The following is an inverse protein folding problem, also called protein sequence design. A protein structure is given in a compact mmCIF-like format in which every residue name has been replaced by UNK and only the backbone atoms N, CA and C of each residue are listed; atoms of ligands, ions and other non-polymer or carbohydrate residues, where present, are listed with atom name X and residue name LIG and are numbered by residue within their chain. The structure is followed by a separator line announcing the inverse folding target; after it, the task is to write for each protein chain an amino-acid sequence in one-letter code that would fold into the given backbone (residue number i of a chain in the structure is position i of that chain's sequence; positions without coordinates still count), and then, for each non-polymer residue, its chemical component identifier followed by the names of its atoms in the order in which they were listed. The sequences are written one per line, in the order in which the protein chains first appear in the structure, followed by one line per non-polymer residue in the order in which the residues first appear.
data_IF_376358256691
#
_entry.id   IF_376358256691
#
_cell.length_a   1.000
_cell.length_b   1.000
_cell.length_c   1.000
_cell.angle_alpha   90.00
_cell.angle_beta   90.00
_cell.angle_gamma   90.00
#
_symmetry.space_group_name_H-M   'P 1'
#
loop_
_entity.id
_entity.type
_entity.pdbx_description
1 polymer ?
#
# COMPACT_ATOMS: atom_id res chain seq x y z
N UNK A 1 -4.32 -25.19 35.33
CA UNK A 1 -5.47 -24.60 35.96
C UNK A 1 -5.42 -23.78 34.96
N UNK A 2 -5.91 -24.27 33.65
CA UNK A 2 -5.41 -23.50 32.14
C UNK A 2 -6.08 -23.39 31.38
N UNK A 3 -8.13 -23.73 31.78
CA UNK A 3 -8.94 -24.24 30.72
C UNK A 3 -10.25 -23.80 30.75
N UNK A 4 -10.21 -22.21 31.70
CA UNK A 4 -11.24 -21.31 31.60
C UNK A 4 -11.45 -19.86 30.61
N UNK A 5 -10.26 -19.57 30.28
CA UNK A 5 -10.02 -18.24 29.55
C UNK A 5 -9.90 -18.34 28.22
N UNK A 6 -10.90 -19.37 27.41
CA UNK A 6 -10.80 -19.98 25.98
C UNK A 6 -11.88 -19.77 25.73
N UNK A 7 -12.99 -19.30 26.66
CA UNK A 7 -14.62 -18.93 26.47
C UNK A 7 -15.74 -17.93 26.29
N UNK A 8 -14.66 -17.01 26.26
CA UNK A 8 -15.23 -15.58 26.72
C UNK A 8 -15.70 -14.63 25.47
N UNK A 9 -15.05 -14.94 24.60
CA UNK A 9 -14.82 -13.96 23.27
C UNK A 9 -14.72 -14.48 22.00
N UNK A 10 -15.14 -14.08 20.93
CA UNK A 10 -15.28 -14.44 19.61
C UNK A 10 -14.00 -15.52 18.85
N UNK A 11 -13.77 -15.98 17.75
CA UNK A 11 -12.63 -16.35 17.20
C UNK A 11 -11.53 -15.27 16.68
N UNK A 12 -12.13 -13.78 17.12
CA UNK A 12 -11.69 -12.95 16.36
C UNK A 12 -10.26 -12.49 17.60
N UNK A 13 -10.49 -13.11 18.96
CA UNK A 13 -9.76 -12.88 20.28
C UNK A 13 -8.82 -13.74 20.58
N UNK A 14 -7.35 -13.78 20.32
CA UNK A 14 -6.41 -14.84 20.37
C UNK A 14 -5.45 -14.74 21.40
N UNK A 15 -5.35 -15.49 22.31
CA UNK A 15 -4.31 -15.44 24.06
C UNK A 15 -3.20 -16.34 23.54
N UNK A 16 -1.77 -15.73 23.86
CA UNK A 16 -0.86 -16.09 23.68
C UNK A 16 0.09 -16.37 24.40
N UNK A 17 0.95 -17.35 25.47
CA UNK A 17 1.71 -17.45 26.10
C UNK A 17 3.18 -17.37 25.96
N UNK A 18 3.86 -16.03 25.78
CA UNK A 18 5.37 -16.36 25.46
C UNK A 18 6.22 -15.56 26.64
N UNK A 19 7.55 -15.70 26.04
CA UNK A 19 8.24 -15.19 27.24
C UNK A 19 8.04 -15.31 28.95
N UNK A 20 6.72 -15.77 29.23
CA UNK A 20 5.98 -16.10 30.52
C UNK A 20 4.91 -14.57 30.82
N UNK A 21 4.82 -14.49 29.28
CA UNK A 21 3.64 -13.36 29.75
C UNK A 21 2.55 -13.39 28.31
N UNK A 22 1.04 -12.70 28.98
CA UNK A 22 0.29 -12.95 27.83
C UNK A 22 0.32 -11.99 27.16
N UNK A 23 0.09 -12.24 25.27
CA UNK A 23 -0.51 -11.30 24.83
C UNK A 23 -1.89 -11.77 24.44
N UNK A 24 -2.58 -10.80 23.96
CA UNK A 24 -3.73 -10.89 23.16
C UNK A 24 -4.15 -10.26 22.34
N UNK A 25 -4.35 -11.05 21.13
CA UNK A 25 -4.18 -10.61 19.79
C UNK A 25 -6.11 -10.34 19.77
N UNK A 26 -6.40 -9.17 18.93
CA UNK A 26 -7.89 -8.87 18.57
C UNK A 26 -7.40 -8.65 17.05
N UNK A 27 -7.80 -9.45 16.47
CA UNK A 27 -8.55 -9.51 14.58
C UNK A 27 -9.72 -8.47 14.48
N UNK A 28 -9.23 -7.59 13.52
CA UNK A 28 -10.38 -6.64 13.07
C UNK A 28 -10.91 -6.13 11.59
N UNK A 29 -11.78 -6.33 11.10
CA UNK A 29 -12.07 -6.59 9.92
C UNK A 29 -12.67 -4.78 9.72
N UNK A 30 -11.51 -4.12 9.14
CA UNK A 30 -11.33 -2.56 8.94
C UNK A 30 -12.89 -1.41 8.84
N UNK A 31 -13.78 -2.25 8.61
CA UNK A 31 -14.66 -1.75 8.21
C UNK A 31 -16.28 -2.10 9.24
N UNK A 32 -15.99 -2.44 10.16
CA UNK A 32 -16.81 -3.23 11.00
C UNK A 32 -16.97 -2.16 12.24
N UNK A 33 -18.86 -2.38 12.64
CA UNK A 33 -18.79 -1.66 13.99
C UNK A 33 -18.60 -2.77 15.20
N UNK A 34 -18.69 -3.79 14.49
CA UNK A 34 -19.25 -5.24 15.84
C UNK A 34 -17.10 -5.01 16.05
N UNK A 35 -16.37 -4.97 15.37
CA UNK A 35 -14.64 -5.02 15.37
C UNK A 35 -14.35 -3.74 16.75
N UNK A 36 -15.14 -3.03 16.50
CA UNK A 36 -14.82 -1.77 17.18
C UNK A 36 -15.53 -1.69 18.61
N UNK A 37 -16.60 -2.47 18.77
CA UNK A 37 -17.05 -3.10 20.35
C UNK A 37 -16.84 -3.98 20.72
N UNK A 38 -15.67 -5.00 19.99
CA UNK A 38 -15.15 -6.14 20.30
C UNK A 38 -13.77 -5.54 21.06
N UNK A 39 -13.26 -4.42 19.76
CA UNK A 39 -11.53 -3.76 20.70
C UNK A 39 -11.62 -3.10 22.26
N UNK A 40 -12.83 -2.34 22.19
CA UNK A 40 -13.33 -1.89 23.51
C UNK A 40 -13.66 -2.74 25.00
N UNK A 41 -14.48 -3.74 24.38
CA UNK A 41 -14.92 -4.57 25.36
C UNK A 41 -13.60 -5.85 25.81
N UNK A 42 -13.00 -5.73 25.44
CA UNK A 42 -11.52 -6.95 25.72
C UNK A 42 -10.88 -5.93 26.22
N UNK A 43 -10.80 -4.36 26.00
CA UNK A 43 -9.83 -3.49 26.55
C UNK A 43 -10.33 -3.49 27.82
N UNK A 44 -11.39 -3.07 27.82
CA UNK A 44 -12.40 -2.79 29.26
C UNK A 44 -11.99 -4.17 30.61
N UNK A 45 -12.54 -4.86 29.83
CA UNK A 45 -12.42 -6.50 30.71
C UNK A 45 -10.76 -7.21 30.69
N UNK A 46 -9.95 -6.67 30.16
CA UNK A 46 -8.92 -7.41 30.41
C UNK A 46 -7.82 -6.65 31.25
N UNK A 47 -8.11 -5.35 30.70
CA UNK A 47 -6.97 -4.47 31.63
C UNK A 47 -5.70 -4.42 30.99
N UNK A 48 -5.04 -4.55 29.85
CA UNK A 48 -3.55 -4.53 29.74
C UNK A 48 -2.70 -3.86 29.85
N UNK A 49 -1.40 -4.35 30.37
CA UNK A 49 -0.30 -3.31 30.67
C UNK A 49 -0.05 -2.37 29.44
N UNK A 50 -0.43 -2.55 28.20
CA UNK A 50 -0.19 -1.87 27.26
C UNK A 50 -1.01 -2.58 26.49
N UNK A 51 -1.56 -1.47 25.19
CA UNK A 51 -2.37 -1.69 24.23
C UNK A 51 -1.52 -1.05 23.06
N UNK A 52 -0.87 -2.27 22.13
CA UNK A 52 -0.02 -2.29 20.71
C UNK A 52 -1.21 -2.31 19.34
N UNK A 53 -0.92 -1.26 18.57
CA UNK A 53 -1.87 -0.94 17.37
C UNK A 53 -1.11 -1.05 16.52
N UNK A 54 -1.96 -2.02 14.94
CA UNK A 54 -1.14 -2.28 14.02
C UNK A 54 -1.40 -0.58 12.70
N UNK A 55 -1.15 0.43 13.35
CA UNK A 55 -0.79 1.46 12.53
C UNK A 55 0.67 2.15 12.69
N UNK A 56 1.19 2.77 11.81
CA UNK A 56 2.53 3.81 11.95
C UNK A 56 2.47 4.95 12.07
N UNK A 57 2.67 5.43 12.47
CA UNK A 57 2.86 7.00 13.27
C UNK A 57 2.15 8.09 12.11
N UNK A 58 2.66 7.93 10.66
CA UNK A 58 2.14 8.68 9.94
C UNK A 58 0.83 8.55 9.41
N UNK A 59 0.02 7.21 9.35
CA UNK A 59 -1.32 6.51 9.89
C UNK A 59 -2.00 7.00 10.59
N UNK A 60 -1.51 6.98 11.72
CA UNK A 60 -2.11 7.21 12.94
C UNK A 60 -2.16 8.95 13.30
N UNK A 61 -1.66 9.94 12.90
CA UNK A 61 -1.83 11.19 12.65
C UNK A 61 -2.85 11.43 11.52
N UNK A 62 -2.95 10.78 10.41
CA UNK A 62 -3.79 10.83 9.41
C UNK A 62 -5.49 10.34 9.81
N UNK A 63 -5.64 9.37 10.62
CA UNK A 63 -6.50 8.93 11.28
C UNK A 63 -7.03 10.15 12.48
N UNK A 64 -6.05 10.33 12.96
CA UNK A 64 -6.41 11.32 14.16
C UNK A 64 -6.85 12.51 13.68
N UNK A 65 -6.22 13.07 12.42
CA UNK A 65 -6.34 14.39 12.00
C UNK A 65 -7.26 14.13 10.75
N UNK A 66 -9.08 13.90 11.07
CA UNK A 66 -9.94 13.91 10.17
C UNK A 66 -9.85 15.16 9.50
N UNK A 67 -9.31 16.48 10.03
CA UNK A 67 -9.76 17.29 8.90
C UNK A 67 -8.60 17.88 7.94
N UNK A 68 -7.29 17.41 8.09
CA UNK A 68 -6.29 17.20 7.42
C UNK A 68 -6.70 18.16 6.08
N UNK A 69 -7.63 17.03 5.57
CA UNK A 69 -8.29 16.95 3.91
C UNK A 69 -8.91 18.09 3.75
N UNK A 70 -9.99 18.99 4.86
CA UNK A 70 -10.50 20.20 4.56
C UNK A 70 -9.35 21.19 4.49
N UNK A 71 -8.39 21.29 4.84
CA UNK A 71 -6.85 22.14 5.09
C UNK A 71 -6.24 22.41 3.90
N UNK A 72 -6.51 21.61 3.07
CA UNK A 72 -5.24 21.62 1.79
C UNK A 72 -6.08 23.10 0.65
N UNK A 73 -5.30 23.88 1.30
CA UNK A 73 -4.99 24.80 0.47
C UNK A 73 -5.36 24.33 -1.33
N UNK A 74 -6.16 24.50 -1.87
CA UNK A 74 -6.45 24.13 -3.10
C UNK A 74 -5.53 25.01 -4.15
N UNK A 75 -5.05 26.12 -4.00
CA UNK A 75 -4.99 27.64 -4.42
C UNK A 75 -2.97 27.21 -4.27
N UNK A 76 -2.48 26.53 -3.20
CA UNK A 76 -1.16 25.80 -3.22
C UNK A 76 -1.14 24.95 -3.80
N UNK A 77 -1.81 23.74 -3.98
CA UNK A 77 -1.67 22.78 -4.76
C UNK A 77 -1.44 22.44 -6.36
N UNK A 78 -2.28 23.90 -7.00
CA UNK A 78 -2.42 24.36 -7.97
C UNK A 78 -1.20 25.07 -8.58
N UNK A 79 -0.76 25.83 -7.48
CA UNK A 79 0.39 26.91 -7.63
C UNK A 79 1.69 25.78 -7.36
N UNK A 80 1.79 24.98 -6.73
CA UNK A 80 2.98 24.10 -6.40
C UNK A 80 3.13 22.96 -8.12
N UNK A 81 2.31 22.64 -9.01
CA UNK A 81 1.83 22.14 -9.90
C UNK A 81 1.58 20.57 -9.53
N UNK A 82 0.74 20.25 -8.12
CA UNK A 82 0.75 18.63 -7.90
C UNK A 82 -0.71 18.70 -8.62
N UNK A 83 -1.25 18.74 -9.34
CA UNK A 83 -2.54 18.61 -10.00
C UNK A 83 -2.75 16.66 -9.84
N UNK A 84 -1.68 16.05 -10.19
CA UNK A 84 -1.75 14.70 -10.38
C UNK A 84 -2.01 14.19 -8.85
N UNK A 85 -1.48 14.74 -7.51
CA UNK A 85 -1.45 13.98 -6.19
C UNK A 85 -3.12 14.41 -5.87
N UNK A 86 -3.49 15.86 -6.42
CA UNK A 86 -4.42 16.29 -5.87
C UNK A 86 -5.99 14.94 -6.60
N UNK A 87 -5.87 14.91 -7.82
CA UNK A 87 -6.70 14.16 -8.43
C UNK A 87 -6.40 12.29 -8.18
N UNK A 88 -5.36 11.86 -7.94
CA UNK A 88 -5.42 11.24 -7.26
C UNK A 88 -5.79 10.39 -5.85
N UNK A 89 -5.26 12.15 -4.87
CA UNK A 89 -6.34 12.25 -3.55
C UNK A 89 -7.66 12.36 -3.26
N UNK A 90 -8.62 12.95 -4.90
CA UNK A 90 -9.61 12.68 -4.74
C UNK A 90 -10.67 11.39 -5.13
N UNK A 91 -9.64 10.74 -5.94
CA UNK A 91 -9.92 9.29 -6.64
C UNK A 91 -10.19 8.60 -5.45
N UNK A 92 -9.05 8.40 -4.79
CA UNK A 92 -9.10 7.85 -3.08
C UNK A 92 -10.32 8.61 -1.83
N UNK A 93 -10.07 9.38 -1.95
CA UNK A 93 -11.14 9.88 -1.01
C UNK A 93 -12.76 9.65 -1.64
N UNK A 94 -12.93 9.77 -3.30
CA UNK A 94 -14.41 9.56 -3.31
C UNK A 94 -14.60 7.85 -3.15
N UNK A 95 -13.55 7.14 -3.28
CA UNK A 95 -13.32 5.64 -2.88
C UNK A 95 -13.77 5.30 -1.55
N UNK A 96 -13.35 5.78 -0.95
CA UNK A 96 -13.25 5.66 0.61
C UNK A 96 -14.69 6.12 1.42
N UNK A 97 -14.88 7.23 0.69
CA UNK A 97 -16.31 8.00 0.88
C UNK A 97 -17.38 6.50 0.58
N UNK A 98 -17.44 6.57 -0.57
CA UNK A 98 -18.28 4.76 -1.15
C UNK A 98 -18.31 4.22 -0.17
N UNK A 99 -17.09 3.70 0.21
CA UNK A 99 -16.98 2.39 1.05
C UNK A 99 -17.44 2.64 2.60
N UNK A 100 -17.16 3.75 3.06
CA UNK A 100 -17.74 4.31 4.04
C UNK A 100 -19.31 4.37 4.68
N UNK A 101 -19.61 4.80 3.28
CA UNK A 101 -21.43 5.22 3.55
C UNK A 101 -22.32 3.85 3.10
N UNK A 102 -21.51 2.82 2.56
CA UNK A 102 -22.29 1.37 2.68
C UNK A 102 -22.13 0.61 3.98
N UNK A 103 -21.35 0.80 4.63
CA UNK A 103 -20.90 0.39 5.90
C UNK A 103 -20.85 1.17 7.44
N UNK A 104 -21.27 2.15 7.35
CA UNK A 104 -21.38 3.41 8.43
C UNK A 104 -19.73 3.22 9.00
N UNK A 105 -19.19 2.95 8.52
CA UNK A 105 -17.74 2.98 9.67
C UNK A 105 -16.90 3.49 8.66
N UNK A 106 -15.93 4.14 9.22
CA UNK A 106 -14.37 4.49 8.10
C UNK A 106 -13.39 3.38 9.06
N UNK A 107 -12.72 3.51 7.30
CA UNK A 107 -11.41 2.25 7.71
C UNK A 107 -10.32 2.76 8.26
N UNK A 108 -10.36 1.98 9.26
CA UNK A 108 -9.30 2.06 10.61
C UNK A 108 -9.67 2.65 11.88
N UNK A 109 -11.37 2.93 11.65
CA UNK A 109 -12.36 3.30 13.07
C UNK A 109 -11.12 2.40 14.39
N UNK A 110 -11.67 1.45 13.79
CA UNK A 110 -11.74 -0.03 15.39
C UNK A 110 -9.74 0.43 16.17
N UNK A 111 -9.33 0.81 14.96
CA UNK A 111 -7.62 1.11 15.59
C UNK A 111 -8.01 2.49 16.03
N UNK A 112 -8.48 3.58 15.77
CA UNK A 112 -8.52 4.49 16.53
C UNK A 112 -9.54 4.77 17.81
N UNK A 113 -10.42 3.15 17.77
CA UNK A 113 -11.28 3.44 19.41
C UNK A 113 -10.53 2.74 20.27
N UNK A 114 -9.10 1.46 19.69
CA UNK A 114 -8.61 0.98 20.43
C UNK A 114 -7.73 1.87 21.51
N UNK A 115 -6.65 2.67 20.67
CA UNK A 115 -5.99 4.20 20.96
C UNK A 115 -7.26 5.23 22.15
N UNK A 116 -7.84 5.12 21.72
CA UNK A 116 -8.59 6.32 22.58
C UNK A 116 -9.67 5.46 23.81
N UNK A 117 -9.96 4.59 23.37
CA UNK A 117 -10.19 3.50 24.78
C UNK A 117 -9.00 2.68 26.15
N UNK A 118 -7.86 3.02 25.10
CA UNK A 118 -6.19 2.58 26.13
C UNK A 118 -6.43 3.93 27.08
N UNK A 119 -6.45 5.44 26.35
CA UNK A 119 -6.01 6.34 26.59
C UNK A 119 -7.09 6.77 27.77
N UNK A 120 -8.49 6.44 27.44
CA UNK A 120 -9.82 6.72 28.59
C UNK A 120 -9.47 5.40 29.84
N UNK A 121 -8.38 4.85 30.04
CA UNK A 121 -8.44 3.69 30.94
C UNK A 121 -6.61 3.95 31.76
N UNK A 122 -6.37 5.21 31.18
CA UNK A 122 -4.72 5.28 31.28
C UNK A 122 -3.82 3.99 30.85
N UNK A 123 -4.17 3.61 30.38
CA UNK A 123 -3.20 2.35 29.40
C UNK A 123 -2.12 2.61 28.43
N UNK A 124 -0.98 2.65 28.31
CA UNK A 124 0.10 3.34 27.54
C UNK A 124 -0.45 2.23 26.32
N UNK A 125 -0.17 3.28 24.96
CA UNK A 125 -0.53 3.18 23.41
C UNK A 125 0.66 2.92 23.25
N UNK A 126 1.60 1.90 22.33
CA UNK A 126 2.01 1.72 20.98
C UNK A 126 1.97 1.40 19.94
N UNK A 127 3.00 2.32 19.09
CA UNK A 127 2.27 2.04 17.73
C UNK A 127 3.41 0.84 17.25
N UNK A 128 2.79 -0.37 16.60
CA UNK A 128 3.74 -1.31 16.41
C UNK A 128 3.88 -2.04 14.69
N UNK A 129 3.26 -0.84 13.99
CA UNK A 129 3.48 -1.51 12.36
C UNK A 129 4.63 -0.58 11.72
N UNK A 130 5.17 -0.94 11.07
CA UNK A 130 6.24 -0.37 9.58
C UNK A 130 5.35 0.55 8.90
N UNK A 131 6.09 1.70 8.76
CA UNK A 131 6.09 3.12 7.62
C UNK A 131 5.14 2.16 6.30
N UNK A 132 4.26 2.41 6.52
CA UNK A 132 3.44 1.99 5.04
C UNK A 132 4.02 2.03 3.55
N UNK A 133 4.90 3.31 3.49
CA UNK A 133 5.91 3.82 2.53
C UNK A 133 6.66 2.80 2.23
N UNK A 134 7.15 2.37 3.41
CA UNK A 134 8.23 1.53 3.07
C UNK A 134 7.76 -0.12 2.89
N UNK A 135 6.43 -0.17 2.98
CA UNK A 135 6.04 -1.87 3.27
C UNK A 135 6.19 -2.20 1.56
N UNK A 136 4.99 -0.92 0.87
CA UNK A 136 4.81 -0.98 -0.24
C UNK A 136 5.79 -0.44 -1.05
N UNK A 137 7.29 0.25 -0.74
CA UNK A 137 8.17 0.38 -1.62
C UNK A 137 9.09 -1.08 -1.91
N UNK A 138 8.91 -1.65 -0.86
CA UNK A 138 9.68 -3.01 -0.67
C UNK A 138 9.02 -4.56 -1.62
N UNK A 139 7.81 -3.94 -0.72
CA UNK A 139 6.65 -5.25 -2.31
C UNK A 139 6.93 -4.94 -3.10
N UNK A 140 6.64 -3.66 -3.89
CA UNK A 140 7.03 -3.35 -5.58
C UNK A 140 8.77 -3.79 -5.74
N UNK A 141 10.15 -3.24 -4.77
CA UNK A 141 11.05 -3.69 -5.66
C UNK A 141 11.49 -5.07 -5.31
N UNK A 142 10.95 -5.95 -4.09
CA UNK A 142 11.01 -7.24 -4.28
C UNK A 142 10.28 -7.93 -5.69
N UNK A 143 9.65 -7.36 -6.07
CA UNK A 143 9.06 -8.35 -7.27
C UNK A 143 10.08 -7.92 -8.36
N UNK A 144 10.06 -9.23 -9.23
CA UNK A 144 10.80 -9.39 -10.99
C UNK A 144 9.58 -8.53 -11.28
N UNK A 145 10.41 -8.83 -12.94
CA UNK A 145 10.11 -7.82 -13.96
C UNK A 145 8.28 -8.56 -14.05
N UNK A 146 8.43 -10.09 -14.31
CA UNK A 146 7.26 -10.53 -14.37
C UNK A 146 5.96 -10.70 -13.60
N UNK A 147 6.35 -10.82 -12.49
CA UNK A 147 5.54 -10.30 -11.40
C UNK A 147 4.92 -9.07 -11.39
N UNK A 148 5.35 -8.00 -11.67
CA UNK A 148 4.93 -6.82 -11.76
C UNK A 148 3.86 -6.73 -13.04
N UNK A 149 4.66 -7.15 -14.28
CA UNK A 149 3.36 -7.46 -15.32
C UNK A 149 2.51 -8.52 -15.51
N UNK A 150 2.59 -9.11 -14.62
CA UNK A 150 1.19 -10.29 -14.17
C UNK A 150 0.51 -9.38 -13.33
N UNK A 151 0.89 -8.91 -12.02
CA UNK A 151 -0.12 -7.70 -11.50
C UNK A 151 -0.71 -6.67 -11.83
N UNK A 152 0.19 -6.19 -13.03
CA UNK A 152 -0.57 -5.18 -13.89
C UNK A 152 -1.53 -5.65 -13.99
N UNK A 153 -1.46 -6.59 -14.83
CA UNK A 153 -2.32 -7.20 -16.11
C UNK A 153 -3.31 -7.87 -15.20
N UNK A 154 -3.34 -8.65 -13.89
CA UNK A 154 -4.68 -8.78 -13.31
C UNK A 154 -5.86 -7.30 -13.13
N UNK A 155 -4.51 -6.50 -12.74
CA UNK A 155 -5.44 -4.93 -12.58
C UNK A 155 -6.35 -4.62 -13.21
N UNK A 156 -5.43 -4.32 -14.41
CA UNK A 156 -6.41 -4.11 -15.33
C UNK A 156 -7.18 -4.84 -15.94
N UNK A 157 -7.30 -6.32 -16.22
CA UNK A 157 -8.44 -7.65 -16.29
C UNK A 157 -9.98 -7.11 -15.26
N UNK A 158 -9.22 -6.95 -13.86
CA UNK A 158 -10.13 -6.93 -12.91
C UNK A 158 -11.36 -5.27 -12.91
N UNK A 159 -10.34 -4.28 -13.28
CA UNK A 159 -10.89 -2.70 -13.41
C UNK A 159 -12.07 -3.00 -14.46
N UNK A 160 -11.94 -3.45 -15.64
CA UNK A 160 -12.31 -3.63 -17.03
C UNK A 160 -13.71 -4.68 -16.42
N UNK A 161 -14.10 -5.70 -16.02
CA UNK A 161 -14.73 -6.98 -15.74
C UNK A 161 -16.31 -6.29 -14.46
N UNK A 162 -15.52 -5.37 -13.76
CA UNK A 162 -16.36 -4.47 -13.15
C UNK A 162 -17.36 -5.32 -12.20
N UNK A 163 -16.73 -6.05 -11.60
CA UNK A 163 -18.42 -6.87 -10.57
C UNK A 163 -18.17 -5.79 -9.58
N UNK A 164 -19.97 -5.54 -9.58
CA UNK A 164 -20.68 -4.70 -8.05
C UNK A 164 -20.51 -5.71 -6.97
N UNK A 165 -19.72 -5.37 -5.92
CA UNK A 165 -19.42 -6.56 -5.24
C UNK A 165 -21.25 -6.27 -4.26
N UNK A 166 -22.27 -7.15 -3.95
CA UNK A 166 -23.07 -7.20 -3.38
C UNK A 166 -23.18 -7.60 -2.08
N UNK A 167 -24.57 -7.23 -0.85
CA UNK A 167 -23.57 -7.01 0.32
C UNK A 167 -23.76 -8.24 1.30
N UNK A 168 -24.12 -9.47 0.19
CA UNK A 168 -23.82 -10.91 0.58
C UNK A 168 -22.52 -11.49 0.12
N UNK A 169 -22.13 -11.12 -1.02
CA UNK A 169 -20.97 -11.47 -0.78
C UNK A 169 -19.93 -10.45 -0.10
N UNK A 170 -20.50 -9.07 0.69
CA UNK A 170 -19.34 -8.75 1.36
C UNK A 170 -19.47 -9.16 2.67
N UNK A 171 -20.73 -10.05 3.36
CA UNK A 171 -20.46 -10.63 4.86
C UNK A 171 -19.74 -11.77 4.64
N UNK A 172 -20.11 -12.87 3.39
CA UNK A 172 -19.13 -13.81 3.06
C UNK A 172 -17.61 -13.15 3.46
N UNK A 173 -16.89 -12.06 2.59
CA UNK A 173 -16.15 -11.54 2.96
C UNK A 173 -15.25 -11.58 3.86
N UNK A 174 -16.33 -11.04 4.66
CA UNK A 174 -16.10 -10.61 6.40
C UNK A 174 -15.55 -12.25 7.05
N UNK A 175 -16.05 -13.37 6.69
CA UNK A 175 -15.99 -14.32 7.83
C UNK A 175 -14.38 -14.13 7.50
N UNK A 176 -13.44 -14.23 8.68
CA UNK A 176 -11.88 -14.61 8.97
C UNK A 176 -11.51 -15.93 8.08
N UNK A 177 -12.31 -16.94 7.88
CA UNK A 177 -11.86 -17.95 7.28
C UNK A 177 -11.87 -18.01 5.63
N UNK A 178 -12.66 -17.38 5.20
CA UNK A 178 -12.90 -16.38 3.62
C UNK A 178 -11.82 -15.19 3.13
N UNK A 179 -11.69 -14.45 4.11
CA UNK A 179 -10.15 -13.91 4.28
C UNK A 179 -9.03 -14.17 4.31
N UNK A 180 -9.13 -15.54 4.91
CA UNK A 180 -7.71 -15.98 5.01
C UNK A 180 -7.33 -16.88 3.92
N UNK A 181 -8.85 -17.64 3.05
CA UNK A 181 -8.27 -18.47 2.58
C UNK A 181 -7.87 -17.76 0.77
N UNK A 182 -8.51 -16.26 0.65
CA UNK A 182 -8.15 -15.85 -0.42
C UNK A 182 -6.42 -15.00 -0.53
N UNK A 183 -6.62 -14.76 0.75
CA UNK A 183 -5.09 -14.75 1.41
C UNK A 183 -3.80 -15.47 0.94
N UNK A 184 -4.90 -16.95 0.83
CA UNK A 184 -3.73 -17.85 0.52
C UNK A 184 -3.66 -18.07 -0.60
N UNK A 185 -4.52 -17.84 -1.67
CA UNK A 185 -4.47 -18.32 -2.70
C UNK A 185 -3.90 -17.12 -3.33
N UNK A 186 -3.97 -15.78 -3.04
CA UNK A 186 -3.62 -14.76 -3.59
C UNK A 186 -1.84 -14.77 -3.22
N UNK A 187 -1.55 -15.37 -1.92
CA UNK A 187 -0.05 -15.86 -2.28
C UNK A 187 0.54 -16.94 -2.79
N UNK A 188 -0.60 -18.13 -3.33
CA UNK A 188 -0.04 -18.62 -4.06
C UNK A 188 0.34 -18.20 -5.53
N UNK A 189 -0.30 -17.29 -5.79
CA UNK A 189 -0.01 -16.44 -6.90
C UNK A 189 0.75 -15.43 -6.93
N UNK A 190 0.63 -14.93 -6.21
CA UNK A 190 1.52 -13.85 -5.77
C UNK A 190 2.54 -13.56 -4.68
N UNK A 191 3.45 -14.90 -4.24
CA UNK A 191 4.29 -15.15 -3.52
C UNK A 191 5.21 -14.38 -2.50
N UNK A 192 6.19 -13.63 -3.26
CA UNK A 192 6.73 -12.11 -3.12
C UNK A 192 6.36 -11.25 -2.17
N UNK A 193 4.78 -10.82 -2.92
CA UNK A 193 3.55 -9.62 -2.58
C UNK A 193 2.91 -9.98 -1.16
N UNK A 194 3.07 -11.85 -0.89
CA UNK A 194 2.14 -12.42 0.14
C UNK A 194 3.80 -12.14 1.65
N UNK A 195 5.01 -12.25 1.35
CA UNK A 195 5.87 -12.42 1.79
C UNK A 195 5.94 -11.41 2.56
N UNK A 196 6.24 -9.73 1.65
CA UNK A 196 5.95 -8.60 2.17
C UNK A 196 5.54 -8.00 2.54
N UNK A 197 4.10 -7.93 2.38
CA UNK A 197 2.93 -7.32 2.50
C UNK A 197 2.26 -7.95 4.16
N UNK A 198 2.41 -9.62 4.00
CA UNK A 198 2.15 -10.39 5.16
C UNK A 198 3.10 -10.70 6.24
N UNK A 199 4.31 -11.87 5.55
CA UNK A 199 4.84 -12.50 6.56
C UNK A 199 5.78 -11.56 6.99
N UNK A 200 6.31 -10.59 6.37
CA UNK A 200 7.58 -9.74 7.04
C UNK A 200 6.78 -9.04 7.92
N UNK A 201 5.87 -8.07 7.61
CA UNK A 201 4.84 -7.43 8.28
C UNK A 201 4.29 -7.94 9.55
N UNK A 202 3.89 -9.17 9.54
CA UNK A 202 3.52 -9.94 10.84
C UNK A 202 4.82 -9.93 11.75
N UNK A 203 6.29 -10.64 11.46
CA UNK A 203 7.25 -10.94 11.88
C UNK A 203 7.52 -9.23 12.55
N UNK A 204 7.35 -7.76 12.12
CA UNK A 204 7.54 -6.92 12.56
C UNK A 204 6.82 -6.38 13.42
N UNK A 205 5.19 -6.88 13.23
CA UNK A 205 4.21 -6.67 14.26
C UNK A 205 4.71 -7.47 15.49
N UNK A 206 4.72 -8.59 15.79
CA UNK A 206 5.07 -9.87 16.62
C UNK A 206 6.42 -9.14 17.22
N UNK A 207 7.11 -8.63 16.28
CA UNK A 207 8.58 -8.70 17.28
C UNK A 207 8.71 -7.29 18.02
N UNK A 208 7.99 -6.26 17.05
CA UNK A 208 7.39 -4.82 18.20
C UNK A 208 6.71 -4.75 19.56
N UNK A 209 5.09 -5.71 19.22
CA UNK A 209 4.30 -5.91 20.51
C UNK A 209 5.17 -6.77 21.51
N UNK A 210 6.15 -7.88 21.26
CA UNK A 210 6.81 -8.18 22.28
C UNK A 210 8.13 -7.29 22.88
N UNK A 211 8.40 -6.72 22.01
CA UNK A 211 9.20 -5.66 23.26
C UNK A 211 8.64 -4.57 23.98
N UNK A 212 7.68 -4.47 23.64
CA UNK A 212 6.21 -3.23 24.67
C UNK A 212 6.78 -3.95 25.91
N UNK A 213 6.90 -3.33 27.34
CA UNK A 213 6.54 -3.77 28.15
C UNK A 213 5.31 -3.93 29.00
N UNK A 214 5.62 -4.89 30.14
CA UNK A 214 4.25 -4.85 30.64
C UNK A 214 3.93 -7.01 30.92
N UNK A 215 3.02 -7.48 31.90
CA UNK A 215 2.62 -8.80 31.92
C UNK A 215 2.01 -9.30 30.92
N UNK A 216 0.59 -8.44 30.66
CA UNK A 216 -0.47 -8.42 29.99
C UNK A 216 -0.22 -7.24 28.73
N UNK A 217 -0.16 -7.84 27.37
CA UNK A 217 -0.10 -6.63 26.25
C UNK A 217 -1.16 -7.36 25.15
N UNK A 218 -1.68 -6.43 24.95
CA UNK A 218 -3.30 -6.76 23.97
C UNK A 218 -2.56 -6.02 22.45
N UNK A 219 -2.16 -6.74 21.45
CA UNK A 219 -2.13 -6.10 20.20
C UNK A 219 -3.58 -5.76 19.47
N UNK A 220 -4.00 -4.81 18.72
CA UNK A 220 -5.14 -5.03 17.65
C UNK A 220 -4.91 -4.57 16.48
N UNK A 221 -5.29 -5.55 15.78
CA UNK A 221 -4.48 -6.11 14.20
C UNK A 221 -5.86 -6.09 13.05
N UNK A 222 -5.13 -6.29 12.21
CA UNK A 222 -6.24 -6.65 10.97
C UNK A 222 -6.35 -8.36 11.18
N UNK A 223 -7.71 -8.67 10.76
CA UNK A 223 -7.91 -10.77 10.86
C UNK A 223 -7.04 -10.97 10.15
N UNK A 224 -6.74 -10.52 8.77
CA UNK A 224 -5.50 -11.42 8.05
C UNK A 224 -3.85 -11.86 8.44
N UNK A 225 -3.58 -10.66 9.33
CA UNK A 225 -2.32 -11.01 10.24
C UNK A 225 -2.57 -11.58 11.60
N UNK A 226 -3.62 -11.69 12.58
CA UNK A 226 -4.10 -12.26 13.78
C UNK A 226 -3.10 -13.73 13.79
N UNK A 227 -2.93 -14.78 12.75
CA UNK A 227 -2.75 -15.56 12.99
C UNK A 227 -0.87 -15.84 12.50
N UNK A 228 -0.21 -15.14 11.53
CA UNK A 228 0.41 -15.07 11.20
C UNK A 228 1.70 -13.89 12.68
N UNK A 229 0.70 -13.44 13.44
CA UNK A 229 1.22 -12.45 14.34
C UNK A 229 1.46 -13.91 15.64
N UNK A 230 0.47 -14.15 16.02
CA UNK A 230 0.55 -15.56 16.75
C UNK A 230 1.61 -16.65 16.47
N UNK A 231 1.63 -16.77 15.27
CA UNK A 231 2.77 -18.12 15.32
C UNK A 231 3.88 -17.52 15.40
N UNK A 232 4.65 -16.03 15.23
CA UNK A 232 5.39 -15.34 15.03
C UNK A 232 5.79 -15.42 16.78
N UNK A 233 5.00 -14.68 17.49
CA UNK A 233 4.99 -15.03 18.74
C UNK A 233 5.43 -16.26 19.74
N UNK A 234 4.50 -17.36 19.26
CA UNK A 234 5.16 -18.53 19.48
C UNK A 234 6.24 -19.16 19.10
N UNK A 235 6.85 -19.02 18.04
CA UNK A 235 7.79 -19.16 17.84
C UNK A 235 9.33 -18.68 17.94
N UNK A 236 9.02 -17.37 18.72
CA UNK A 236 9.88 -16.23 19.39
C UNK A 236 10.88 -15.84 17.75
N UNK A 237 9.92 -15.51 16.79
CA UNK A 237 10.79 -14.96 15.60
C UNK A 237 12.07 -13.49 16.08
N UNK A 238 12.80 -14.01 15.68
CA UNK A 238 13.90 -12.48 15.63
C UNK A 238 14.38 -12.23 14.91
N UNK A 239 13.99 -11.32 14.03
CA UNK A 239 14.95 -10.48 12.80
C UNK A 239 15.32 -9.02 13.37
N UNK A 240 16.61 -8.68 12.78
CA UNK A 240 16.85 -8.08 12.52
C UNK A 240 15.80 -6.87 12.03
N UNK A 241 14.99 -6.04 12.21
CA UNK A 241 13.54 -5.00 12.26
C UNK A 241 14.29 -3.69 11.00
N UNK A 242 15.68 -3.10 11.05
CA UNK A 242 16.76 -2.69 10.20
C UNK A 242 16.58 -3.60 8.83
N UNK A 243 16.84 -4.59 8.76
CA UNK A 243 16.62 -5.37 7.72
C UNK A 243 15.28 -5.61 7.10
N UNK A 244 13.80 -4.86 7.55
CA UNK A 244 12.59 -4.79 6.76
C UNK A 244 12.27 -3.52 6.96
N UNK A 245 13.46 -2.48 7.90
CA UNK A 245 12.89 -1.10 7.31
C UNK A 245 13.46 -0.92 6.12
N UNK A 246 14.51 -1.28 5.71
CA UNK A 246 15.23 -0.82 4.27
C UNK A 246 14.81 -1.74 2.84
N UNK A 247 14.85 -0.60 1.84
CA UNK A 247 14.03 -0.91 0.79
C UNK A 247 15.33 -1.79 -0.41
N UNK A 248 14.95 -3.04 -0.38
CA UNK A 248 15.37 -3.46 -1.43
C UNK A 248 15.58 -3.06 -2.67
N UNK A 249 17.01 -2.85 -3.57
CA UNK A 249 17.44 -2.13 -4.92
C UNK A 249 16.34 -2.74 -5.70
N UNK A 250 15.53 -1.78 -6.66
CA UNK A 250 15.08 -1.70 -7.69
C UNK A 250 15.27 -2.70 -8.79
N UNK A 251 14.99 -3.79 -9.62
CA UNK A 251 15.24 -3.97 -10.99
C UNK A 251 15.85 -2.66 -12.03
N UNK A 252 16.90 -3.07 -12.24
CA UNK A 252 17.47 -2.30 -13.62
C UNK A 252 17.03 -2.49 -14.61
N UNK A 253 16.21 -3.19 -15.03
CA UNK A 253 15.33 -3.83 -16.29
C UNK A 253 14.44 -2.40 -16.89
N UNK A 254 14.12 -1.23 -15.75
CA UNK A 254 13.12 0.12 -16.11
C UNK A 254 14.37 0.72 -16.83
N UNK A 255 15.49 0.59 -16.57
CA UNK A 255 16.60 1.52 -16.79
C UNK A 255 17.36 0.75 -17.99
N UNK A 256 17.34 -0.52 -18.48
CA UNK A 256 17.52 -1.16 -19.48
C UNK A 256 17.09 -1.07 -20.51
N UNK A 257 15.42 -1.07 -20.31
CA UNK A 257 14.21 -0.85 -21.50
C UNK A 257 14.59 0.74 -21.99
N UNK A 258 14.70 1.47 -20.65
CA UNK A 258 14.63 2.98 -21.32
C UNK A 258 15.65 3.34 -22.46
N UNK A 259 17.05 2.75 -21.52
CA UNK A 259 18.09 3.61 -22.59
C UNK A 259 18.29 1.97 -23.93
N UNK A 260 17.38 1.29 -23.82
CA UNK A 260 17.20 0.28 -25.00
C UNK A 260 16.67 0.98 -25.93
N UNK A 261 15.32 1.62 -25.97
CA UNK A 261 14.74 2.04 -26.67
C UNK A 261 15.68 3.51 -27.34
N UNK A 262 16.38 4.29 -26.89
CA UNK A 262 17.19 5.44 -27.46
C UNK A 262 18.37 4.46 -28.55
N UNK A 263 19.07 3.34 -27.89
CA UNK A 263 20.11 2.46 -28.38
C UNK A 263 19.53 2.04 -29.89
N UNK A 264 18.31 1.38 -29.98
CA UNK A 264 17.42 1.28 -31.33
C UNK A 264 17.28 2.04 -32.14
N UNK A 265 16.82 2.85 -31.80
CA UNK A 265 16.46 4.24 -32.51
C UNK A 265 17.76 4.58 -33.19
N UNK A 266 18.64 5.25 -32.40
CA UNK A 266 19.91 5.60 -32.93
C UNK A 266 20.93 4.74 -33.81
N UNK A 267 20.68 3.02 -33.27
CA UNK A 267 21.57 2.06 -34.37
C UNK A 267 20.68 1.88 -35.64
N UNK A 268 19.29 2.21 -35.64
CA UNK A 268 18.57 1.76 -36.91
C UNK A 268 18.91 2.97 -37.93
N UNK A 269 18.97 4.30 -37.33
CA UNK A 269 19.29 5.19 -38.49
C UNK A 269 21.08 5.51 -38.86
N UNK A 270 21.84 4.59 -38.13
CA UNK A 270 23.19 4.40 -38.25
C UNK A 270 23.12 3.33 -39.21
N UNK A 271 22.37 2.22 -39.08
CA UNK A 271 22.28 0.84 -40.38
C UNK A 271 21.83 1.81 -41.30
N UNK A 272 20.53 2.29 -41.09
CA UNK A 272 19.91 3.00 -42.50
C UNK A 272 21.17 3.60 -43.30
N UNK A 273 21.82 4.69 -42.71
CA UNK A 273 22.85 5.33 -42.96
C UNK A 273 24.47 4.66 -43.73
N UNK A 274 24.15 3.25 -43.21
CA UNK A 274 25.44 2.47 -43.79
C UNK A 274 25.32 1.94 -45.03
N UNK A 275 23.86 1.84 -44.92
CA UNK A 275 23.21 0.35 -46.13
C UNK A 275 22.51 1.21 -47.27
N UNK A 276 22.06 2.57 -46.35
CA UNK A 276 20.92 3.18 -47.87
C UNK A 276 21.52 4.06 -48.08
N UNK A 277 22.27 5.06 -47.96
CA UNK A 277 23.21 6.15 -47.81
C UNK A 277 22.75 7.69 -47.07
N UNK A 278 23.56 8.78 -46.29
CA UNK A 278 23.07 9.42 -45.80
C UNK A 278 21.92 10.12 -46.03
N UNK A 279 21.54 10.37 -47.42
CA UNK A 279 19.86 11.22 -47.58
C UNK A 279 18.46 9.93 -46.42
N UNK A 280 18.79 9.11 -46.82
CA UNK A 280 17.83 8.39 -46.01
C UNK A 280 17.81 8.16 -44.88
N UNK A 281 19.02 8.59 -44.08
CA UNK A 281 18.99 8.40 -42.46
C UNK A 281 18.83 9.82 -42.31
N UNK A 282 18.87 10.99 -42.55
CA UNK A 282 18.38 12.12 -42.61
C UNK A 282 16.80 12.04 -42.72
N UNK A 283 16.65 11.60 -43.71
CA UNK A 283 14.80 11.81 -43.60
C UNK A 283 13.92 11.30 -42.73
N UNK A 284 14.50 9.77 -42.45
CA UNK A 284 14.03 9.12 -41.17
C UNK A 284 14.58 10.20 -40.03
N UNK A 285 15.49 10.60 -39.81
CA UNK A 285 15.80 11.13 -38.46
C UNK A 285 14.84 12.68 -38.84
N UNK A 286 14.23 12.94 -39.64
CA UNK A 286 13.50 14.17 -39.93
C UNK A 286 12.07 14.02 -39.46
N UNK A 287 11.67 12.65 -40.36
CA UNK A 287 10.45 11.89 -39.95
C UNK A 287 10.25 12.12 -38.04
N UNK A 288 11.28 10.87 -37.51
CA UNK A 288 11.19 10.78 -36.08
C UNK A 288 11.01 12.29 -35.77
N UNK A 289 11.83 12.93 -35.93
CA UNK A 289 11.90 14.30 -35.08
C UNK A 289 10.23 15.51 -35.40
N UNK A 290 9.44 14.66 -36.61
CA UNK A 290 8.13 15.44 -36.42
C UNK A 290 7.21 14.86 -35.91
N UNK A 291 7.24 13.32 -36.08
CA UNK A 291 6.47 12.46 -35.45
C UNK A 291 6.45 13.03 -34.06
N UNK A 292 7.56 12.97 -32.89
CA UNK A 292 7.82 13.27 -31.68
C UNK A 292 6.91 14.55 -31.60
N UNK A 293 7.62 15.68 -32.17
CA UNK A 293 7.67 17.37 -32.54
C UNK A 293 5.99 17.97 -32.59
N UNK A 294 5.89 17.44 -33.32
CA UNK A 294 4.07 17.68 -34.07
C UNK A 294 2.89 17.27 -32.91
N UNK A 295 2.72 15.55 -32.50
CA UNK A 295 2.13 15.69 -31.35
C UNK A 295 1.95 15.97 -30.25
N UNK A 296 3.40 16.72 -29.54
CA UNK A 296 3.76 17.33 -28.61
C UNK A 296 3.50 18.57 -28.51
N UNK A 297 3.50 19.43 -29.51
CA UNK A 297 2.90 20.43 -30.00
C UNK A 297 1.23 20.62 -30.02
N UNK A 298 1.18 19.85 -30.39
CA UNK A 298 -0.62 19.80 -30.54
C UNK A 298 -0.86 19.76 -29.22
N UNK A 299 -0.82 18.60 -28.29
CA UNK A 299 -1.22 18.45 -27.07
C UNK A 299 -0.97 19.51 -26.28
N UNK A 300 0.33 20.30 -26.29
CA UNK A 300 0.72 21.55 -25.68
C UNK A 300 -0.34 22.40 -25.83
N UNK A 301 -0.84 22.76 -27.06
CA UNK A 301 -1.91 23.52 -27.46
C UNK A 301 -3.17 23.29 -27.03
N UNK A 302 -3.29 22.28 -27.09
CA UNK A 302 -4.95 21.38 -26.82
C UNK A 302 -5.09 21.72 -25.14
N UNK A 303 -3.73 21.98 -24.36
CA UNK A 303 -3.66 22.11 -22.91
C UNK A 303 -3.61 23.66 -22.86
N UNK A 304 -3.68 24.94 -23.40
CA UNK A 304 -3.89 26.00 -23.34
C UNK A 304 -2.43 26.58 -23.18
N UNK A 305 -1.35 25.91 -23.91
CA UNK A 305 -0.22 26.19 -23.41
C UNK A 305 0.60 27.47 -23.56
N UNK A 306 1.31 28.30 -23.15
CA UNK A 306 1.48 29.63 -23.99
C UNK A 306 2.63 29.19 -25.00
N UNK A 307 2.47 30.44 -26.44
CA UNK A 307 2.98 29.96 -27.88
C UNK A 307 4.54 29.56 -27.41
N UNK A 308 5.12 30.42 -26.23
CA UNK A 308 6.51 29.90 -26.26
C UNK A 308 6.44 28.28 -26.09
N UNK A 309 5.75 27.61 -25.02
CA UNK A 309 5.83 26.63 -24.49
C UNK A 309 5.98 25.55 -25.83
N UNK A 310 4.79 25.67 -26.59
CA UNK A 310 4.35 25.27 -27.77
C UNK A 310 5.45 24.74 -28.71
N UNK A 311 6.54 25.79 -28.77
CA UNK A 311 7.34 26.02 -29.85
C UNK A 311 8.63 25.31 -29.42
N UNK A 312 9.08 25.24 -27.59
CA UNK A 312 9.99 25.00 -26.70
C UNK A 312 9.56 23.25 -26.88
N UNK A 313 8.41 22.69 -26.74
CA UNK A 313 8.20 21.05 -25.93
C UNK A 313 8.11 20.31 -27.72
N UNK A 314 7.90 21.14 -28.90
CA UNK A 314 7.94 20.76 -30.40
C UNK A 314 9.30 20.46 -30.71
N UNK A 315 10.58 21.46 -30.14
CA UNK A 315 11.81 21.45 -30.16
C UNK A 315 12.38 20.31 -29.39
N UNK A 316 12.04 20.45 -27.93
CA UNK A 316 12.38 19.07 -27.23
C UNK A 316 11.81 17.96 -27.43
N UNK A 317 10.59 17.27 -27.53
CA UNK A 317 10.13 16.73 -27.83
C UNK A 317 10.66 14.96 -28.07
N UNK A 318 11.80 15.42 -29.51
CA UNK A 318 12.24 14.24 -30.04
C UNK A 318 13.77 13.93 -28.92
N UNK A 319 14.26 14.38 -28.02
CA UNK A 319 15.48 14.77 -27.44
C UNK A 319 15.01 13.78 -26.04
N UNK A 320 13.96 14.59 -25.17
CA UNK A 320 13.52 14.33 -24.73
C UNK A 320 12.86 12.64 -24.76
N UNK A 321 12.79 12.20 -25.70
CA UNK A 321 12.03 11.18 -26.05
C UNK A 321 13.60 9.92 -26.01
N UNK A 322 14.76 10.29 -25.94
CA UNK A 322 15.56 9.46 -26.48
C UNK A 322 16.54 9.53 -24.46
N UNK A 323 15.31 9.94 -23.75
CA UNK A 323 16.03 10.50 -22.48
C UNK A 323 14.86 9.75 -21.41
N UNK A 324 15.39 8.18 -21.17
CA UNK A 324 14.90 7.09 -20.33
C UNK A 324 14.06 8.38 -18.95
#
# INVERSE_FOLDING_TARGET
MDNELETTYSSDVDFVQADGRTFIIVGTAHISQESTDLVRQVIEQEQPDAVCVELDEQRYQSLKDEKKWESLNLREIIRRKQLMTLLVNLLLASYQKRLGQKLGVSPGTELLEATKTAEEQGIPVELVDRDVRITLRRAWNSMSFREKAKLLGSGFIGAFEGEDLDEEKLNELRQTDVLTELMNELGEFMPVLKTVLIDERDTYIAQKTRAVAGEKVLAVVGAGHMQGIRQALEENRNQNLADLETVPAGSNVGKIIGWGIPAIILGALFYIGFTQGLEAARDNAWYWFLANGIPTAVGVLLAWGHPVTILASFFAAPFTSLTP
#
